data_IF_669685718593
#
_entry.id   IF_669685718593
#
_cell.length_a   1.000
_cell.length_b   1.000
_cell.length_c   1.000
_cell.angle_alpha   90.00
_cell.angle_beta   90.00
_cell.angle_gamma   90.00
#
_symmetry.space_group_name_H-M   'P 1'
#
loop_
_entity.id
_entity.type
_entity.pdbx_description
1 polymer ?
#
# COMPACT_ATOMS: atom_id res chain seq x y z
N UNK A 1 -9.72 1.45 -23.18
CA UNK A 1 -10.19 0.26 -22.94
C UNK A 1 -9.71 -0.83 -23.16
N UNK A 2 -9.17 -1.45 -22.02
CA UNK A 2 -8.06 -2.58 -22.18
C UNK A 2 -9.44 -3.96 -22.25
N UNK A 3 -9.22 -4.28 -23.27
CA UNK A 3 -9.67 -5.71 -23.88
C UNK A 3 -9.90 -6.54 -22.31
N UNK A 4 -11.03 -7.20 -22.31
CA UNK A 4 -10.97 -8.14 -20.50
C UNK A 4 -10.44 -9.38 -20.43
N UNK A 5 -9.44 -9.26 -21.56
CA UNK A 5 -8.53 -10.43 -21.55
C UNK A 5 -6.81 -10.19 -21.40
N UNK A 6 -6.81 -8.37 -21.34
CA UNK A 6 -4.87 -8.49 -21.40
C UNK A 6 -4.81 -7.95 -19.69
N UNK A 7 -4.43 -9.02 -19.41
CA UNK A 7 -3.60 -8.58 -18.20
C UNK A 7 -2.39 -8.55 -18.45
N UNK A 8 -1.44 -8.72 -19.15
CA UNK A 8 0.27 -8.77 -19.50
C UNK A 8 0.56 -7.07 -19.29
N UNK A 9 -0.06 -6.04 -20.27
CA UNK A 9 0.06 -4.69 -20.15
C UNK A 9 -0.11 -4.39 -18.58
N UNK A 10 -1.46 -4.63 -18.54
CA UNK A 10 -1.65 -3.79 -17.09
C UNK A 10 -0.80 -4.50 -16.06
N UNK A 11 -0.10 -5.45 -15.74
CA UNK A 11 0.57 -6.54 -14.67
C UNK A 11 2.22 -6.16 -14.83
N UNK A 12 2.67 -5.38 -16.40
CA UNK A 12 3.44 -4.40 -16.65
C UNK A 12 3.61 -3.11 -15.99
N UNK A 13 2.60 -2.56 -16.58
CA UNK A 13 2.67 -1.06 -15.48
C UNK A 13 2.51 -0.86 -13.81
N UNK A 14 1.85 -2.33 -13.26
CA UNK A 14 2.19 -2.55 -12.45
C UNK A 14 3.75 -2.43 -11.50
N UNK A 15 4.26 -3.36 -12.19
CA UNK A 15 5.72 -3.45 -11.78
C UNK A 15 6.23 -2.30 -11.60
N UNK A 16 6.13 -1.77 -13.18
CA UNK A 16 6.96 -0.68 -12.55
C UNK A 16 6.15 0.51 -11.91
N UNK A 17 5.43 0.67 -11.43
CA UNK A 17 5.12 1.55 -10.58
C UNK A 17 4.78 1.36 -8.92
N UNK A 18 4.89 0.08 -8.77
CA UNK A 18 4.97 -0.27 -7.50
C UNK A 18 5.59 -1.70 -6.88
N UNK A 19 6.28 -2.44 -7.70
CA UNK A 19 7.64 -3.17 -7.72
C UNK A 19 9.03 -2.53 -8.00
N UNK A 20 9.59 -1.45 -7.31
CA UNK A 20 10.50 -0.79 -7.43
C UNK A 20 11.71 -1.91 -7.02
N UNK A 21 11.49 -2.57 -5.64
CA UNK A 21 12.34 -3.37 -4.79
C UNK A 21 12.32 -4.61 -5.68
N UNK A 22 12.22 -4.89 -6.76
CA UNK A 22 12.21 -5.90 -7.84
C UNK A 22 10.96 -6.50 -7.93
N UNK A 23 11.60 -7.38 -9.37
CA UNK A 23 10.18 -7.93 -9.94
C UNK A 23 10.24 -9.58 -10.11
N UNK A 24 10.66 -9.97 -8.69
CA UNK A 24 11.18 -11.26 -8.45
C UNK A 24 9.60 -12.32 -8.93
N UNK A 25 9.65 -13.28 -9.50
CA UNK A 25 8.45 -14.21 -9.49
C UNK A 25 7.30 -14.08 -8.27
N UNK A 26 7.58 -13.49 -7.52
CA UNK A 26 5.91 -13.64 -6.47
C UNK A 26 5.92 -12.23 -6.33
N UNK A 27 6.62 -11.26 -6.78
CA UNK A 27 6.07 -9.70 -7.00
C UNK A 27 5.39 -10.07 -8.52
N UNK A 28 6.09 -10.09 -9.78
CA UNK A 28 5.26 -10.92 -10.80
C UNK A 28 3.62 -11.09 -10.70
N UNK A 29 3.66 -12.61 -9.93
CA UNK A 29 2.19 -13.22 -9.72
C UNK A 29 1.21 -12.31 -9.00
N UNK A 30 1.62 -11.58 -7.93
CA UNK A 30 0.89 -10.78 -7.09
C UNK A 30 0.01 -9.80 -7.76
N UNK A 31 0.95 -8.80 -8.76
CA UNK A 31 0.91 -8.35 -9.78
C UNK A 31 -0.23 -8.43 -10.86
N UNK A 32 0.04 -9.75 -11.30
CA UNK A 32 -0.59 -10.03 -12.43
C UNK A 32 -2.23 -10.56 -12.12
N UNK A 33 -1.97 -10.98 -10.67
CA UNK A 33 -3.30 -10.80 -10.15
C UNK A 33 -4.18 -9.84 -9.63
N UNK A 34 -3.33 -9.25 -9.56
CA UNK A 34 -4.46 -8.24 -9.56
C UNK A 34 -4.51 -7.39 -10.32
N UNK A 35 -3.75 -6.82 -11.50
CA UNK A 35 -4.15 -6.93 -12.88
C UNK A 35 -5.41 -7.43 -13.73
N UNK A 36 -5.32 -8.54 -13.46
CA UNK A 36 -7.01 -9.41 -13.90
C UNK A 36 -7.98 -8.49 -12.93
N UNK A 37 -7.94 -8.05 -12.06
CA UNK A 37 -9.29 -7.95 -10.84
C UNK A 37 -9.30 -6.02 -11.64
N UNK A 38 -8.59 -5.41 -12.00
CA UNK A 38 -8.74 -3.80 -12.45
C UNK A 38 -9.63 -3.85 -13.25
N UNK A 39 -10.37 -4.43 -14.32
CA UNK A 39 -11.09 -3.81 -15.24
C UNK A 39 -12.45 -4.07 -14.32
N UNK A 40 -12.60 -4.62 -13.41
CA UNK A 40 -14.24 -4.85 -12.76
C UNK A 40 -13.90 -4.10 -11.41
N UNK A 41 -12.94 -2.73 -11.21
CA UNK A 41 -12.66 -2.18 -9.61
C UNK A 41 -13.93 -1.37 -9.47
N UNK A 42 -14.03 -0.53 -10.94
CA UNK A 42 -14.93 0.45 -11.15
C UNK A 42 -16.36 -0.10 -10.16
N UNK A 43 -16.96 -1.72 -10.81
CA UNK A 43 -17.93 -1.61 -10.08
C UNK A 43 -18.06 -1.39 -8.58
N UNK A 44 -17.57 -1.41 -8.05
CA UNK A 44 -17.31 -1.30 -6.50
C UNK A 44 -16.71 -0.29 -6.05
N UNK A 45 -16.37 0.52 -6.94
CA UNK A 45 -15.74 1.63 -6.60
C UNK A 45 -16.62 2.79 -6.29
N UNK A 46 -16.44 3.76 -5.10
CA UNK A 46 -17.31 5.06 -4.53
C UNK A 46 -16.08 5.61 -4.18
N UNK A 47 -16.86 7.07 -4.48
CA UNK A 47 -16.47 8.33 -4.47
C UNK A 47 -15.85 8.20 -2.77
N UNK A 48 -14.52 8.41 -2.62
CA UNK A 48 -13.97 8.84 -1.31
C UNK A 48 -14.67 9.74 -0.19
N UNK A 49 -15.23 9.31 0.70
CA UNK A 49 -16.08 9.95 1.96
C UNK A 49 -14.35 10.96 2.34
N UNK A 50 -14.65 12.51 2.88
CA UNK A 50 -14.24 13.53 3.20
C UNK A 50 -13.69 13.40 4.73
N UNK A 51 -12.57 12.04 4.79
CA UNK A 51 -12.23 11.45 6.18
C UNK A 51 -10.86 11.81 6.50
N UNK A 52 -10.01 12.28 5.83
CA UNK A 52 -8.73 12.40 5.78
C UNK A 52 -8.93 13.58 6.53
N UNK A 53 -9.39 14.19 7.03
CA UNK A 53 -9.49 15.29 7.68
C UNK A 53 -10.09 15.43 9.30
N UNK A 54 -10.45 14.55 9.11
CA UNK A 54 -11.45 13.00 10.51
C UNK A 54 -10.55 12.30 11.31
N UNK A 55 -9.39 12.08 10.11
CA UNK A 55 -7.92 11.68 11.01
C UNK A 55 -7.70 11.15 12.50
N UNK A 56 -7.33 12.82 12.79
CA UNK A 56 -7.39 13.40 14.45
C UNK A 56 -8.45 13.17 15.36
N UNK A 57 -9.94 12.80 14.87
CA UNK A 57 -11.19 12.25 15.50
C UNK A 57 -10.68 10.50 16.33
N UNK A 58 -9.46 9.80 15.69
CA UNK A 58 -9.30 8.77 16.15
C UNK A 58 -7.68 8.65 16.90
N UNK A 59 -7.52 9.66 16.76
CA UNK A 59 -5.84 10.43 17.85
C UNK A 59 -6.19 9.43 18.76
N UNK A 60 -4.86 8.90 19.67
CA UNK A 60 -5.14 7.66 20.67
C UNK A 60 -5.16 6.63 20.88
N UNK A 61 -6.00 6.48 19.57
CA UNK A 61 -6.05 4.45 19.63
C UNK A 61 -5.02 4.35 19.38
N UNK A 62 -4.29 2.67 19.36
CA UNK A 62 -2.82 1.93 18.83
C UNK A 62 -3.57 2.28 17.87
N UNK A 63 -2.10 2.61 16.87
CA UNK A 63 -2.01 3.27 15.90
C UNK A 63 -0.59 3.35 15.24
N UNK A 64 0.08 2.29 13.92
CA UNK A 64 1.23 3.23 13.43
C UNK A 64 0.98 3.12 11.75
N UNK A 65 1.51 4.03 11.23
CA UNK A 65 1.91 3.59 9.35
C UNK A 65 3.13 3.32 9.46
N UNK A 66 2.84 2.45 8.30
CA UNK A 66 4.11 1.24 7.67
C UNK A 66 3.90 2.13 6.38
N UNK A 67 5.27 2.39 5.33
CA UNK A 67 5.35 2.83 4.54
C UNK A 67 7.12 2.70 4.18
N UNK A 68 7.19 2.06 2.54
CA UNK A 68 8.33 1.49 1.64
C UNK A 68 8.90 2.89 1.50
N UNK A 69 9.85 3.05 1.57
CA UNK A 69 11.00 4.01 0.88
C UNK A 69 10.95 3.96 -0.63
N UNK A 70 10.66 2.86 -1.19
CA UNK A 70 10.42 2.98 -2.65
C UNK A 70 8.83 3.27 -3.11
N UNK A 71 8.24 3.42 -1.87
CA UNK A 71 6.80 3.52 -2.72
C UNK A 71 6.53 5.12 -3.51
N UNK A 72 6.08 5.09 -4.46
CA UNK A 72 5.45 6.62 -4.91
C UNK A 72 5.73 7.88 -3.99
N UNK A 73 5.91 8.71 -4.65
CA UNK A 73 6.34 10.17 -3.98
C UNK A 73 4.48 10.28 -2.58
N UNK A 74 3.58 10.40 -3.91
CA UNK A 74 2.30 10.74 -3.70
C UNK A 74 1.82 9.89 -2.33
N UNK A 75 1.88 8.60 -2.30
CA UNK A 75 1.81 7.47 -1.36
C UNK A 75 2.82 7.61 -0.04
N UNK A 76 3.83 8.19 0.00
CA UNK A 76 4.75 8.82 0.87
C UNK A 76 4.09 9.84 1.06
N UNK A 77 3.74 10.68 0.70
CA UNK A 77 3.44 12.00 1.27
C UNK A 77 1.85 11.79 1.98
N UNK A 78 1.18 10.97 1.41
CA UNK A 78 0.12 10.69 2.12
C UNK A 78 -0.10 9.51 3.49
N UNK A 79 1.13 9.08 3.74
CA UNK A 79 1.46 8.30 5.16
C UNK A 79 2.05 9.00 6.33
N UNK A 80 2.84 9.72 5.34
CA UNK A 80 3.45 10.94 6.58
C UNK A 80 2.24 11.54 6.92
N UNK A 81 1.52 12.36 6.11
CA UNK A 81 0.20 13.66 7.06
C UNK A 81 -0.52 12.32 7.30
N UNK A 82 -0.95 10.95 7.36
CA UNK A 82 -1.43 10.19 8.03
C UNK A 82 -0.99 10.12 9.45
N UNK A 83 0.50 9.74 9.36
CA UNK A 83 0.84 9.39 10.54
C UNK A 83 0.67 10.79 11.83
N UNK A 84 1.01 11.64 10.85
CA UNK A 84 0.99 13.13 11.20
C UNK A 84 -0.76 13.33 12.25
N UNK A 85 -1.79 13.39 11.22
CA UNK A 85 -2.83 13.54 11.67
C UNK A 85 -3.40 12.46 12.88
N UNK A 86 -2.81 11.27 12.56
CA UNK A 86 -3.03 10.67 13.82
C UNK A 86 -2.60 10.37 15.26
N UNK A 87 -1.34 11.18 15.02
CA UNK A 87 -0.04 11.61 16.05
C UNK A 87 -0.16 9.85 16.81
N UNK A 88 0.78 9.02 15.06
CA UNK A 88 1.35 7.89 15.92
C UNK A 88 2.37 8.19 15.34
N UNK A 89 3.49 6.62 15.53
CA UNK A 89 4.67 6.25 14.67
C UNK A 89 3.99 6.05 13.66
N UNK A 90 5.35 6.74 12.55
CA UNK A 90 5.60 7.07 11.04
C UNK A 90 6.74 5.33 11.14
N UNK A 91 6.83 4.75 10.54
CA UNK A 91 7.94 2.94 10.07
C UNK A 91 7.98 3.47 8.41
N UNK A 92 9.43 4.10 8.01
CA UNK A 92 9.72 3.78 7.23
C UNK A 92 10.38 2.78 6.63
N UNK A 93 10.39 1.83 5.89
CA UNK A 93 10.97 0.51 5.80
C UNK A 93 12.17 0.63 4.48
N UNK A 94 13.56 0.73 5.01
CA UNK A 94 14.29 0.84 3.85
C UNK A 94 14.06 -0.63 2.49
N UNK A 95 14.62 -0.43 1.32
CA UNK A 95 14.20 -0.76 0.28
C UNK A 95 12.86 -1.74 -0.30
N UNK A 96 11.83 -1.30 0.62
CA UNK A 96 10.54 -1.94 0.42
C UNK A 96 9.58 -0.79 -0.66
N UNK A 97 9.03 -1.54 -1.29
CA UNK A 97 8.33 -0.80 -2.48
C UNK A 97 7.01 -1.26 -1.95
N UNK A 98 5.90 -1.17 -2.34
CA UNK A 98 4.40 -1.33 -2.19
C UNK A 98 4.12 -2.96 -1.81
N UNK A 99 4.97 -3.81 -2.23
CA UNK A 99 4.47 -4.77 -1.85
C UNK A 99 5.17 -5.11 -0.41
N UNK A 100 5.21 -4.59 0.78
CA UNK A 100 5.88 -4.84 2.09
C UNK A 100 5.66 -5.63 2.45
N UNK A 101 4.43 -6.70 2.78
CA UNK A 101 3.66 -8.03 3.06
C UNK A 101 5.18 -8.83 2.48
N UNK A 102 5.55 -8.78 1.20
CA UNK A 102 6.93 -9.58 0.24
C UNK A 102 8.12 -8.94 0.33
N UNK A 103 7.97 -7.59 0.69
CA UNK A 103 9.42 -7.20 1.22
C UNK A 103 10.26 -7.91 2.75
N UNK A 104 9.26 -6.96 3.58
CA UNK A 104 9.17 -7.16 4.85
C UNK A 104 8.79 -7.99 6.03
N UNK A 105 8.10 -8.91 5.82
CA UNK A 105 7.02 -9.94 6.27
C UNK A 105 6.67 -9.65 8.16
N UNK A 106 8.29 -9.91 8.65
CA UNK A 106 9.00 -9.97 9.97
C UNK A 106 8.51 -8.28 10.34
N UNK A 107 8.93 -7.13 10.13
CA UNK A 107 8.64 -5.97 10.04
C UNK A 107 6.83 -5.19 9.96
N UNK A 108 6.40 -6.04 9.31
CA UNK A 108 4.93 -5.88 9.38
C UNK A 108 4.52 -6.46 10.43
N UNK A 109 4.43 -8.24 10.34
CA UNK A 109 4.09 -8.34 11.19
C UNK A 109 4.37 -7.88 13.29
N UNK A 110 5.62 -7.45 13.25
CA UNK A 110 6.43 -6.79 14.92
C UNK A 110 5.18 -4.93 14.35
N UNK A 111 5.04 -4.74 13.88
CA UNK A 111 4.42 -3.24 13.53
C UNK A 111 2.72 -3.73 14.41
N UNK A 112 1.68 -4.78 13.33
CA UNK A 112 0.45 -5.25 14.20
C UNK A 112 0.65 -5.75 15.19
N UNK A 113 1.87 -6.36 15.69
CA UNK A 113 1.70 -6.94 17.09
C UNK A 113 1.72 -5.62 17.98
N UNK A 114 3.25 -4.85 18.13
CA UNK A 114 3.44 -4.15 18.44
C UNK A 114 1.89 -2.68 18.14
N UNK A 115 0.89 -2.85 17.38
CA UNK A 115 -0.01 -1.98 17.44
C UNK A 115 -1.48 -2.63 18.54
N UNK A 116 -1.41 -3.90 18.44
CA UNK A 116 -2.63 -4.74 19.40
C UNK A 116 -1.79 -4.73 20.58
N UNK A 117 -0.54 -4.00 20.92
CA UNK A 117 0.11 -4.16 22.68
C UNK A 117 0.08 -5.88 22.58
N UNK A 118 0.58 -6.55 21.64
CA UNK A 118 1.07 -7.50 22.30
C UNK A 118 2.69 -7.90 21.52
#
# INVERSE_FOLDING_TARGET
MLAAADVEGPAAFGLRAWAAGGDDPAARAQLRSAAAAWPLEGVHQRPDPPVFDRLPELAGLPARVLIGDLDLPPTVDCAERTAERLGCELLRVPGADHLLPLRAPARLVAAVLAAAGR
#
